data_IF_342979931814
#
_entry.id   IF_342979931814
#
_cell.length_a   1.000
_cell.length_b   1.000
_cell.length_c   1.000
_cell.angle_alpha   90.00
_cell.angle_beta   90.00
_cell.angle_gamma   90.00
#
_symmetry.space_group_name_H-M   'P 1'
#
loop_
_entity.id
_entity.type
_entity.pdbx_description
1 polymer ?
#
# COMPACT_ATOMS: atom_id res chain seq x y z
N UNK A 1 4.38 5.77 -24.43
CA UNK A 1 4.08 7.03 -24.08
C UNK A 1 4.28 7.01 -22.32
N UNK A 2 5.94 7.30 -21.83
CA UNK A 2 5.59 7.15 -20.41
C UNK A 2 5.31 7.48 -20.03
N UNK A 3 3.75 7.74 -19.14
CA UNK A 3 3.09 8.35 -18.27
C UNK A 3 3.97 8.07 -16.91
N UNK A 4 3.92 8.69 -16.20
CA UNK A 4 4.01 8.91 -14.46
C UNK A 4 2.62 8.49 -14.31
N UNK A 5 2.15 7.35 -13.63
CA UNK A 5 1.14 7.01 -12.61
C UNK A 5 -0.06 8.13 -12.54
N UNK A 6 -1.16 8.21 -13.08
CA UNK A 6 -1.74 9.38 -12.81
C UNK A 6 -3.24 8.82 -12.38
N UNK A 7 -2.90 7.34 -11.82
CA UNK A 7 -4.00 6.90 -10.76
C UNK A 7 -3.61 5.89 -9.76
N UNK A 8 -3.20 6.10 -8.37
CA UNK A 8 -2.63 5.82 -7.68
C UNK A 8 -3.74 5.16 -6.45
N UNK A 9 -3.89 4.29 -6.01
CA UNK A 9 -5.02 3.21 -5.36
C UNK A 9 -3.55 3.79 -3.95
N UNK A 10 -4.53 3.98 -2.76
CA UNK A 10 -3.97 3.85 -1.86
C UNK A 10 -3.98 3.00 -0.56
N UNK A 11 -3.56 1.79 -0.06
CA UNK A 11 -4.12 1.18 0.46
C UNK A 11 -3.84 1.49 1.80
N UNK A 12 -5.26 1.55 3.18
CA UNK A 12 -4.81 1.63 4.77
C UNK A 12 -4.63 -0.15 5.00
N UNK A 13 -4.03 -0.18 6.30
CA UNK A 13 -3.95 -1.43 6.21
C UNK A 13 -3.44 -1.46 8.04
N UNK A 14 -3.57 -1.88 9.30
CA UNK A 14 -3.17 -2.27 10.21
C UNK A 14 -1.75 -2.24 10.47
N UNK A 15 -0.59 -2.54 9.83
CA UNK A 15 0.68 -2.15 10.12
C UNK A 15 1.61 -2.33 8.85
N UNK A 16 1.83 -0.94 8.46
CA UNK A 16 2.46 -0.40 7.10
C UNK A 16 3.73 -0.98 6.80
N UNK A 17 4.28 -1.23 7.90
CA UNK A 17 5.68 -1.93 8.04
C UNK A 17 5.90 -3.23 7.02
N UNK A 18 4.88 -3.92 7.82
CA UNK A 18 4.64 -5.19 7.67
C UNK A 18 4.01 -5.46 5.71
N UNK A 19 3.21 -4.70 5.83
CA UNK A 19 2.63 -4.61 4.19
C UNK A 19 3.47 -4.42 3.74
N UNK A 20 4.17 -3.52 3.61
CA UNK A 20 5.93 -2.59 2.58
C UNK A 20 6.49 -4.27 2.48
N UNK A 21 7.23 -4.73 3.71
CA UNK A 21 7.51 -5.93 3.43
C UNK A 21 6.83 -7.31 2.81
N UNK A 22 5.76 -7.29 3.07
CA UNK A 22 4.98 -8.03 2.52
C UNK A 22 5.11 -7.93 0.89
N UNK A 23 4.98 -7.04 0.23
CA UNK A 23 4.43 -6.65 -1.32
C UNK A 23 5.91 -6.32 -1.96
N UNK A 24 6.35 -6.58 -1.47
CA UNK A 24 8.46 -6.61 -1.86
C UNK A 24 8.41 -7.73 -2.04
N UNK A 25 8.45 -8.38 -1.07
CA UNK A 25 8.71 -10.00 -0.50
C UNK A 25 8.24 -11.48 -1.76
N UNK A 26 6.39 -10.92 -1.73
CA UNK A 26 5.73 -11.65 -2.20
C UNK A 26 5.39 -11.51 -3.80
N UNK A 27 5.37 -10.12 -4.22
CA UNK A 27 5.02 -9.79 -5.48
C UNK A 27 6.65 -8.86 -6.22
N UNK A 28 7.61 -8.99 -5.54
CA UNK A 28 8.75 -8.29 -6.03
C UNK A 28 8.36 -7.06 -6.45
N UNK A 29 7.88 -6.35 -5.27
CA UNK A 29 7.38 -4.46 -5.67
C UNK A 29 8.86 -4.33 -4.84
N UNK A 30 9.28 -3.31 -5.85
CA UNK A 30 10.17 -2.14 -5.61
C UNK A 30 10.00 -0.91 -4.67
N UNK A 31 10.46 -0.77 -3.09
CA UNK A 31 10.31 0.12 -2.57
C UNK A 31 10.48 1.30 -2.65
N UNK A 32 9.59 2.70 -2.92
CA UNK A 32 10.28 4.19 -2.95
C UNK A 32 10.31 4.38 -1.52
N UNK A 33 9.27 6.14 -1.82
CA UNK A 33 9.40 6.86 -1.06
C UNK A 33 8.57 6.36 0.36
N UNK A 34 9.54 6.24 1.94
CA UNK A 34 8.39 6.48 2.64
C UNK A 34 8.38 7.57 3.71
N UNK A 35 7.71 7.45 4.67
CA UNK A 35 7.79 8.83 5.77
C UNK A 35 6.68 8.27 6.93
N UNK A 36 7.60 8.15 7.64
CA UNK A 36 7.26 7.77 9.35
C UNK A 36 6.74 8.61 10.09
N UNK A 37 5.30 7.91 10.96
CA UNK A 37 4.90 8.79 11.63
C UNK A 37 5.75 9.21 12.52
N UNK A 38 5.23 10.57 13.82
CA UNK A 38 6.36 11.30 14.65
C UNK A 38 6.99 10.00 15.69
N UNK A 39 5.90 9.29 15.80
CA UNK A 39 6.26 7.75 16.72
C UNK A 39 6.83 7.02 16.36
N UNK A 40 7.57 7.42 15.27
CA UNK A 40 8.61 5.72 14.70
C UNK A 40 7.67 4.59 14.12
N UNK A 41 6.78 4.70 14.94
CA UNK A 41 5.92 2.77 14.85
C UNK A 41 5.20 3.08 13.68
N UNK A 42 4.18 3.80 13.23
CA UNK A 42 3.49 3.59 12.29
C UNK A 42 3.72 4.67 11.05
N UNK A 43 3.93 3.87 9.99
CA UNK A 43 3.97 4.32 8.34
C UNK A 43 3.13 5.01 7.91
N UNK A 44 3.32 6.54 7.73
CA UNK A 44 2.26 7.81 7.46
C UNK A 44 2.30 7.57 5.77
N UNK A 45 2.86 7.13 5.18
CA UNK A 45 3.19 6.90 3.62
C UNK A 45 4.49 6.22 3.03
N UNK A 46 4.24 5.16 2.67
CA UNK A 46 4.89 4.33 1.91
C UNK A 46 4.57 4.33 0.45
N UNK A 47 5.88 4.04 -0.45
CA UNK A 47 5.59 3.96 -1.62
C UNK A 47 6.07 2.56 -2.41
N UNK A 48 4.99 1.91 -3.09
CA UNK A 48 5.68 0.58 -3.90
C UNK A 48 5.35 0.69 -5.60
N UNK A 49 6.26 -0.02 -6.03
CA UNK A 49 6.29 0.42 -7.69
C UNK A 49 6.54 -1.63 -7.83
N UNK A 50 5.44 -1.79 -8.82
CA UNK A 50 5.02 -3.01 -9.34
C UNK A 50 4.90 -3.19 -10.54
N UNK A 51 6.41 -3.43 -11.29
CA UNK A 51 6.00 -3.49 -12.95
C UNK A 51 5.48 -2.09 -13.46
N UNK A 52 6.45 -1.11 -13.20
CA UNK A 52 6.41 0.30 -13.31
C UNK A 52 5.44 0.71 -12.62
N UNK A 53 4.41 0.44 -12.05
CA UNK A 53 3.25 0.82 -11.47
C UNK A 53 3.37 1.23 -9.86
N UNK A 54 2.63 2.40 -9.64
CA UNK A 54 2.75 2.85 -7.91
C UNK A 54 1.35 2.53 -7.46
N UNK A 55 1.34 2.06 -6.06
CA UNK A 55 0.66 1.86 -5.29
C UNK A 55 1.47 2.56 -3.90
N UNK A 56 0.31 2.78 -3.14
CA UNK A 56 0.48 3.34 -1.68
C UNK A 56 -0.01 2.48 -0.88
N UNK A 57 0.82 2.72 0.38
CA UNK A 57 0.74 2.26 1.61
C UNK A 57 0.85 2.88 2.67
N UNK A 58 -0.50 3.15 3.96
CA UNK A 58 -0.27 3.42 5.32
C UNK A 58 -0.98 2.69 6.01
N UNK A 59 -0.46 3.43 7.46
CA UNK A 59 -1.11 2.98 8.62
C UNK A 59 -2.85 3.66 8.93
N UNK A 60 -3.61 3.01 9.70
CA UNK A 60 -4.57 4.27 10.07
C UNK A 60 -4.33 5.02 10.82
N UNK A 61 -4.35 5.94 10.27
CA UNK A 61 -4.77 7.27 11.31
C UNK A 61 -6.06 8.14 11.41
N UNK A 62 -6.52 8.16 12.89
CA UNK A 62 -7.27 9.02 13.27
C UNK A 62 -7.72 10.11 12.67
N UNK A 63 -9.52 10.97 12.57
CA UNK A 63 -9.36 12.15 12.23
C UNK A 63 -8.56 13.51 12.86
N UNK A 64 -8.87 13.23 13.93
CA UNK A 64 -7.58 13.87 15.05
C UNK A 64 -6.11 14.29 14.51
N UNK A 65 -5.57 13.07 13.82
CA UNK A 65 -4.30 12.67 13.27
C UNK A 65 -4.33 13.16 11.70
N UNK A 66 -5.85 13.51 10.97
CA UNK A 66 -5.66 13.66 9.39
C UNK A 66 -5.91 13.00 9.10
N UNK A 67 -6.31 11.95 9.63
CA UNK A 67 -6.64 10.34 8.62
C UNK A 67 -8.27 10.33 8.15
N UNK A 68 -8.62 9.61 7.51
CA UNK A 68 -9.95 9.78 6.89
C UNK A 68 -10.24 8.43 6.21
N UNK A 69 -9.48 7.43 6.04
CA UNK A 69 -10.19 6.16 5.75
C UNK A 69 -9.28 5.54 6.62
N UNK A 70 -10.40 3.98 7.00
CA UNK A 70 -10.15 2.76 7.73
C UNK A 70 -9.70 1.46 6.95
N UNK A 71 -9.01 0.58 7.76
CA UNK A 71 -8.50 -0.53 7.00
C UNK A 71 -10.01 -1.09 7.07
N UNK A 72 -9.66 -2.51 6.28
CA UNK A 72 -10.65 -3.42 5.95
C UNK A 72 -11.27 -4.20 7.55
N UNK A 73 -10.00 -4.12 8.35
CA UNK A 73 -10.53 -4.95 9.57
C UNK A 73 -11.04 -4.20 10.07
N UNK A 74 -11.08 -2.94 10.88
CA UNK A 74 -11.81 -1.91 11.30
C UNK A 74 -12.75 -1.57 10.97
N UNK A 75 -13.47 -1.70 9.30
CA UNK A 75 -14.38 -1.77 8.46
C UNK A 75 -15.45 -2.95 8.67
N UNK A 76 -14.57 -4.19 9.20
CA UNK A 76 -15.25 -5.31 8.73
C UNK A 76 -14.99 -6.06 7.28
N UNK A 77 -14.53 -5.28 6.73
CA UNK A 77 -14.98 -5.69 5.43
C UNK A 77 -14.14 -4.82 4.26
N UNK A 78 -14.23 -4.60 3.07
CA UNK A 78 -13.78 -3.87 1.90
C UNK A 78 -14.89 -3.67 1.27
N UNK A 79 -14.92 -2.83 0.22
CA UNK A 79 -15.16 -2.21 -0.66
C UNK A 79 -14.50 -1.82 -2.39
N UNK A 80 -13.56 -2.17 -1.63
CA UNK A 80 -12.55 -1.85 -3.03
C UNK A 80 -11.82 -3.41 -3.65
N UNK A 81 -11.96 -3.78 -4.69
CA UNK A 81 -10.59 -5.13 -4.75
C UNK A 81 -9.74 -4.73 -5.76
N UNK A 82 -8.28 -4.84 -5.45
CA UNK A 82 -7.70 -4.53 -6.57
C UNK A 82 -6.97 -5.59 -7.52
N UNK A 83 -6.90 -5.93 -8.62
CA UNK A 83 -6.43 -7.07 -9.15
C UNK A 83 -4.86 -6.69 -10.39
N UNK A 84 -4.13 -7.92 -9.86
CA UNK A 84 -3.34 -7.83 -10.27
C UNK A 84 -3.15 -8.41 -11.68
N UNK A 85 -3.01 -7.90 -12.94
CA UNK A 85 -2.97 -9.08 -13.98
C UNK A 85 -1.64 -9.43 -14.40
N UNK A 86 -1.21 -10.69 -14.37
CA UNK A 86 -0.06 -11.29 -14.80
C UNK A 86 -0.30 -12.79 -16.06
N UNK A 87 0.46 -13.10 -16.41
CA UNK A 87 1.26 -13.88 -17.13
C UNK A 87 1.53 -15.34 -16.35
N UNK A 88 1.17 -15.53 -15.23
CA UNK A 88 1.92 -16.16 -14.47
C UNK A 88 2.13 -16.02 -13.23
N UNK A 89 0.44 -16.62 -12.56
CA UNK A 89 0.14 -16.21 -11.43
C UNK A 89 0.34 -17.28 -10.34
N UNK A 90 1.37 -18.59 -11.08
CA UNK A 90 2.01 -18.86 -9.86
C UNK A 90 3.81 -18.89 -9.41
N UNK A 91 4.23 -17.94 -10.08
CA UNK A 91 5.11 -17.26 -10.42
C UNK A 91 5.67 -15.67 -9.39
N UNK A 92 3.88 -15.13 -8.67
CA UNK A 92 4.03 -14.43 -7.85
C UNK A 92 3.90 -14.26 -6.99
N UNK A 93 3.87 -15.65 -6.06
CA UNK A 93 3.46 -15.96 -4.63
C UNK A 93 4.81 -16.31 -3.90
#
# INVERSE_FOLDING_TARGET
MNREDQFIPHLIVNDGMAALKFYKEVFGAEEGHNMMAPDGKRLMHGELVLNGHKFFVSDEFRPEEGGACKTPQTLGGTSVRITLMTDDPDGVV
#
